data_IF_922978918728
#
_entry.id   IF_922978918728
#
_cell.length_a   1.000
_cell.length_b   1.000
_cell.length_c   1.000
_cell.angle_alpha   90.00
_cell.angle_beta   90.00
_cell.angle_gamma   90.00
#
_symmetry.space_group_name_H-M   'P 1'
#
loop_
_entity.id
_entity.type
_entity.pdbx_description
1 polymer ?
#
# COMPACT_ATOMS: atom_id res chain seq x y z
N UNK A 1 -1.09 21.68 2.00
CA UNK A 1 -1.55 20.77 1.23
C UNK A 1 -0.87 21.21 -0.12
N UNK A 2 -0.27 20.22 -0.65
CA UNK A 2 -0.30 20.05 -2.51
C UNK A 2 -0.58 19.00 -3.36
N UNK A 3 -1.97 18.90 -3.89
CA UNK A 3 -2.28 18.01 -4.71
C UNK A 3 -1.49 16.84 -5.15
N UNK A 4 -0.74 17.11 -5.68
CA UNK A 4 0.34 16.33 -6.18
C UNK A 4 1.87 16.60 -6.26
N UNK A 5 2.78 16.13 -6.67
CA UNK A 5 4.27 16.18 -6.80
C UNK A 5 4.38 15.07 -8.14
N UNK A 6 4.65 16.27 -8.98
CA UNK A 6 5.37 15.51 -10.22
C UNK A 6 6.60 15.92 -11.13
N UNK A 7 7.15 16.86 -10.43
CA UNK A 7 8.39 17.67 -11.14
C UNK A 7 9.20 17.74 -9.94
N UNK A 8 10.43 18.28 -9.52
CA UNK A 8 11.80 18.29 -9.06
C UNK A 8 10.93 19.41 -8.45
N UNK A 9 10.63 20.96 -9.18
CA UNK A 9 10.54 21.92 -8.70
C UNK A 9 9.16 22.57 -7.32
N UNK A 10 8.32 21.43 -7.44
CA UNK A 10 7.03 21.26 -6.75
C UNK A 10 7.64 20.53 -5.81
N UNK A 11 8.57 18.91 -5.81
CA UNK A 11 8.76 18.91 -4.97
C UNK A 11 10.25 19.09 -3.61
N UNK A 12 10.85 20.49 -4.50
CA UNK A 12 11.49 21.22 -3.55
C UNK A 12 10.85 21.68 -2.70
N UNK A 13 10.00 22.95 -3.30
CA UNK A 13 9.09 23.74 -2.39
C UNK A 13 8.29 22.80 -0.97
N UNK A 14 7.94 21.45 -1.61
CA UNK A 14 7.39 20.71 -0.52
C UNK A 14 8.31 20.49 0.73
N UNK A 15 9.36 20.19 0.25
CA UNK A 15 10.19 20.08 1.02
C UNK A 15 11.06 20.95 1.60
N UNK A 16 10.74 22.03 1.13
CA UNK A 16 11.24 23.11 2.03
C UNK A 16 10.45 23.63 2.74
N UNK A 17 9.16 23.31 2.81
CA UNK A 17 8.47 24.03 3.58
C UNK A 17 7.62 22.78 4.65
N UNK A 18 8.38 21.72 4.58
CA UNK A 18 7.89 20.50 5.76
C UNK A 18 9.88 20.78 6.74
N UNK A 19 10.63 21.29 6.03
CA UNK A 19 12.05 21.58 6.50
C UNK A 19 11.48 22.84 7.63
N UNK A 20 10.96 23.37 6.99
CA UNK A 20 10.26 24.53 8.15
C UNK A 20 9.33 24.58 9.01
N UNK A 21 8.95 23.47 9.44
CA UNK A 21 8.00 22.81 10.06
C UNK A 21 6.76 22.89 9.87
N UNK A 22 6.52 23.13 8.58
CA UNK A 22 5.11 22.96 8.07
C UNK A 22 4.97 21.76 7.61
N UNK A 23 3.65 21.46 8.39
CA UNK A 23 2.76 19.68 7.69
C UNK A 23 2.23 19.81 6.36
N UNK A 24 3.31 19.43 5.90
CA UNK A 24 2.81 19.15 3.89
C UNK A 24 2.43 17.86 4.04
N UNK A 25 1.02 17.59 3.32
CA UNK A 25 0.37 16.50 2.89
C UNK A 25 0.50 16.67 1.74
N UNK A 26 0.76 15.34 0.60
CA UNK A 26 0.50 15.80 -1.09
C UNK A 26 0.20 13.79 -1.34
N UNK A 27 0.43 14.06 -3.02
CA UNK A 27 0.32 12.45 -3.35
C UNK A 27 1.65 12.56 -4.47
N UNK A 28 1.87 11.31 -4.68
CA UNK A 28 2.83 10.44 -5.67
C UNK A 28 2.34 9.56 -6.54
N UNK A 29 2.44 9.22 -7.56
CA UNK A 29 2.78 8.04 -8.64
C UNK A 29 3.45 7.16 -8.58
N UNK A 30 3.83 6.15 -7.35
CA UNK A 30 4.79 5.25 -7.23
C UNK A 30 3.91 3.99 -7.12
N UNK A 31 4.55 3.02 -7.32
CA UNK A 31 4.08 1.70 -7.37
C UNK A 31 4.24 1.21 -5.65
N UNK A 32 4.85 1.50 -4.89
CA UNK A 32 4.76 1.47 -3.45
C UNK A 32 5.33 2.27 -2.56
N UNK A 33 5.34 2.21 -1.39
CA UNK A 33 5.86 3.37 -0.23
C UNK A 33 7.31 3.70 -0.39
N UNK A 34 7.85 2.19 -0.33
CA UNK A 34 9.66 2.52 -0.60
C UNK A 34 10.04 2.96 -1.90
N UNK A 35 8.90 2.65 -2.99
CA UNK A 35 9.55 3.58 -4.66
C UNK A 35 9.36 4.98 -4.21
N UNK A 36 8.88 5.36 -3.09
CA UNK A 36 8.31 7.05 -3.05
C UNK A 36 9.89 7.66 -2.65
N UNK A 37 10.13 6.96 -1.59
CA UNK A 37 11.64 7.55 -1.25
C UNK A 37 12.63 8.05 -2.60
N UNK A 38 12.22 6.96 -3.53
CA UNK A 38 13.40 6.41 -4.59
C UNK A 38 13.17 8.10 -5.38
N UNK A 39 11.59 7.80 -5.84
CA UNK A 39 11.13 9.05 -6.48
C UNK A 39 11.78 10.70 -6.36
N UNK A 40 11.25 10.62 -4.85
CA UNK A 40 11.76 11.59 -4.40
C UNK A 40 13.17 12.23 -4.70
N UNK A 41 14.08 11.29 -4.53
CA UNK A 41 15.45 11.47 -4.72
C UNK A 41 15.86 11.83 -5.95
N UNK A 42 14.83 11.11 -7.30
CA UNK A 42 15.49 11.20 -8.37
C UNK A 42 14.39 12.51 -8.84
N UNK A 43 13.79 13.40 -7.65
CA UNK A 43 13.36 14.51 -8.22
C UNK A 43 14.59 15.55 -7.66
N UNK A 44 15.81 15.12 -7.38
CA UNK A 44 16.41 16.05 -7.30
C UNK A 44 16.51 16.73 -5.61
N UNK A 45 16.72 16.05 -4.88
CA UNK A 45 16.48 16.38 -3.59
C UNK A 45 17.28 15.47 -2.65
N UNK A 46 18.35 16.04 -1.78
CA UNK A 46 19.23 15.30 -0.98
C UNK A 46 18.78 14.28 -0.25
N UNK A 47 19.16 12.91 -0.39
CA UNK A 47 18.64 11.50 -0.02
C UNK A 47 18.43 12.42 2.24
N UNK A 48 19.49 13.01 2.45
CA UNK A 48 19.49 13.72 3.96
C UNK A 48 18.16 14.21 4.59
N UNK A 49 17.84 15.60 3.17
CA UNK A 49 16.66 16.21 3.18
C UNK A 49 15.71 15.80 3.04
N UNK A 50 15.31 14.34 1.84
CA UNK A 50 14.57 13.79 2.14
C UNK A 50 13.93 12.70 3.89
N UNK A 51 15.48 12.50 4.47
CA UNK A 51 14.77 11.59 5.40
C UNK A 51 14.39 13.31 6.28
N UNK A 52 14.81 13.67 6.68
CA UNK A 52 14.44 14.77 7.47
C UNK A 52 12.88 15.35 7.16
N UNK A 53 12.59 15.15 5.59
CA UNK A 53 11.29 16.27 5.73
C UNK A 53 10.24 15.31 5.29
N UNK A 54 10.43 13.63 5.38
CA UNK A 54 9.32 12.69 5.50
C UNK A 54 9.16 12.04 6.91
N UNK A 55 7.74 12.25 7.17
CA UNK A 55 7.71 11.71 8.39
C UNK A 55 6.57 10.18 7.86
N UNK A 56 6.27 10.17 6.92
CA UNK A 56 5.53 8.72 6.38
C UNK A 56 5.12 8.90 5.01
N UNK A 57 4.78 7.36 4.47
CA UNK A 57 4.27 7.67 3.25
C UNK A 57 3.20 6.04 3.63
N UNK A 58 2.62 6.47 2.81
CA UNK A 58 0.79 5.57 2.47
C UNK A 58 0.70 4.97 1.10
N UNK A 59 1.16 4.20 0.87
CA UNK A 59 0.66 3.20 -0.43
C UNK A 59 -0.62 2.47 0.02
N UNK A 60 -1.75 2.54 -1.09
CA UNK A 60 -2.81 2.36 -0.86
C UNK A 60 -3.36 1.59 -2.36
N UNK A 61 -3.89 0.05 -2.17
CA UNK A 61 -4.35 -0.76 -3.29
C UNK A 61 -5.51 -1.19 -2.97
N UNK A 62 -6.62 -0.77 -4.17
CA UNK A 62 -7.66 -1.39 -3.72
C UNK A 62 -7.90 -2.62 -4.46
N UNK A 63 -8.47 -3.58 -3.45
CA UNK A 63 -8.59 -5.10 -3.89
C UNK A 63 -10.52 -5.35 -3.64
N UNK A 64 -10.08 -6.32 -4.63
CA UNK A 64 -11.75 -6.67 -4.24
C UNK A 64 -12.24 -7.25 -3.14
N UNK A 65 -13.68 -6.92 -2.40
CA UNK A 65 -13.68 -7.89 -1.03
C UNK A 65 -14.80 -8.85 -1.31
N UNK A 66 -14.42 -9.88 -0.77
CA UNK A 66 -15.50 -11.12 -1.19
C UNK A 66 -17.08 -10.58 -0.62
N UNK A 67 -18.40 -10.68 -1.38
CA UNK A 67 -19.35 -10.64 -0.82
C UNK A 67 -19.24 -11.29 0.30
N UNK A 68 -20.22 -11.23 1.23
CA UNK A 68 -20.85 -11.43 2.24
C UNK A 68 -21.55 -12.61 2.51
N UNK A 69 -22.56 -12.39 1.77
CA UNK A 69 -23.61 -13.49 1.39
C UNK A 69 -23.36 -14.89 0.39
N UNK A 70 -22.32 -14.70 -0.41
CA UNK A 70 -21.79 -15.96 -1.33
C UNK A 70 -20.59 -16.46 -1.39
N UNK A 71 -19.80 -15.58 -0.42
CA UNK A 71 -18.98 -16.43 0.06
C UNK A 71 -19.01 -17.38 0.30
N UNK A 72 -17.84 -18.59 0.05
CA UNK A 72 -18.05 -19.85 0.80
C UNK A 72 -16.78 -20.68 1.16
N UNK A 73 -16.67 -21.35 2.26
CA UNK A 73 -15.79 -21.25 3.34
C UNK A 73 -14.79 -22.32 2.45
N UNK A 74 -13.41 -22.68 2.83
CA UNK A 74 -12.61 -23.67 2.17
C UNK A 74 -11.57 -23.70 3.25
N UNK A 75 -11.00 -25.17 3.03
CA UNK A 75 -9.40 -25.25 3.82
C UNK A 75 -8.63 -24.61 2.69
N UNK A 76 -7.24 -23.75 3.21
CA UNK A 76 -6.09 -23.06 2.59
C UNK A 76 -5.55 -24.40 2.33
N UNK A 77 -4.88 -24.47 0.57
CA UNK A 77 -3.68 -25.24 0.63
C UNK A 77 -2.15 -24.71 1.30
N UNK A 78 -1.72 -25.78 1.09
CA UNK A 78 -0.22 -25.55 1.65
C UNK A 78 0.53 -24.44 1.09
N UNK A 79 0.46 -24.05 -0.26
CA UNK A 79 0.64 -22.52 -0.66
C UNK A 79 0.61 -21.27 -0.62
N UNK A 80 -1.15 -21.52 -0.18
CA UNK A 80 -1.52 -20.16 0.56
C UNK A 80 -1.22 -20.28 1.91
N UNK A 81 -1.45 -21.20 2.59
CA UNK A 81 -0.93 -21.45 4.44
C UNK A 81 0.65 -20.46 4.44
N UNK A 82 1.37 -20.58 3.20
CA UNK A 82 2.76 -19.90 2.87
C UNK A 82 2.57 -18.64 3.47
N UNK A 83 1.72 -18.24 2.36
CA UNK A 83 1.17 -16.33 2.04
C UNK A 83 0.81 -16.26 2.66
N UNK A 84 0.25 -16.50 3.60
CA UNK A 84 -0.75 -16.22 4.67
C UNK A 84 0.42 -16.41 6.16
N UNK A 85 1.65 -16.64 5.70
CA UNK A 85 2.98 -16.54 7.39
C UNK A 85 2.24 -17.62 8.27
N UNK A 86 1.72 -18.73 7.88
CA UNK A 86 1.59 -19.77 8.73
C UNK A 86 2.81 -20.34 8.78
N UNK A 87 3.48 -20.57 10.18
CA UNK A 87 4.55 -21.16 10.21
C UNK A 87 4.77 -22.64 10.52
N UNK A 88 6.00 -23.13 9.69
CA UNK A 88 6.35 -24.92 9.36
C UNK A 88 5.43 -25.96 10.41
N UNK A 89 5.47 -25.43 11.84
CA UNK A 89 5.13 -26.44 12.84
C UNK A 89 3.79 -26.14 12.73
N UNK A 90 2.55 -25.37 12.26
CA UNK A 90 1.42 -25.13 12.39
C UNK A 90 0.82 -25.68 10.77
N UNK A 91 1.42 -26.60 9.67
CA UNK A 91 1.14 -26.23 8.47
C UNK A 91 0.13 -27.48 8.33
N UNK A 92 0.15 -28.21 9.64
CA UNK A 92 -0.69 -29.29 9.23
C UNK A 92 -2.19 -28.53 10.31
N UNK A 93 -1.94 -27.64 10.67
CA UNK A 93 -3.69 -26.72 11.13
C UNK A 93 -4.65 -26.26 9.75
N UNK A 94 -5.87 -26.55 10.62
CA UNK A 94 -6.86 -25.76 9.84
C UNK A 94 -6.89 -24.98 9.34
N UNK A 95 -6.93 -23.91 8.37
CA UNK A 95 -6.73 -22.88 8.08
C UNK A 95 -7.93 -22.57 7.26
N UNK A 96 -9.31 -21.59 7.85
CA UNK A 96 -10.13 -21.94 6.99
C UNK A 96 -9.64 -20.00 6.38
N UNK A 97 -10.37 -20.45 4.51
CA UNK A 97 -10.17 -19.03 4.04
C UNK A 97 -11.20 -19.39 3.05
N UNK A 98 -12.39 -18.21 2.13
CA UNK A 98 -12.90 -17.86 1.40
C UNK A 98 -12.60 -17.40 0.52
N UNK A 99 -13.65 -18.24 -0.86
CA UNK A 99 -13.25 -17.88 -2.19
C UNK A 99 -14.98 -17.09 -2.87
N UNK A 100 -14.94 -16.99 -3.70
CA UNK A 100 -15.77 -16.04 -4.40
C UNK A 100 -16.41 -17.12 -4.84
N UNK A 101 -18.23 -17.22 -5.22
CA UNK A 101 -18.86 -18.06 -6.02
C UNK A 101 -19.85 -17.11 -6.89
N UNK A 102 -20.12 -15.69 -6.63
CA UNK A 102 -21.10 -15.22 -7.40
C UNK A 102 -22.36 -15.42 -6.88
N UNK A 103 -23.53 -14.32 -7.19
CA UNK A 103 -24.87 -14.09 -6.46
C UNK A 103 -25.04 -13.00 -7.66
N UNK A 104 -26.75 -12.61 -7.50
CA UNK A 104 -27.37 -11.25 -8.08
C UNK A 104 -27.26 -10.47 -7.16
N UNK A 105 -26.73 -10.73 -5.88
CA UNK A 105 -26.82 -9.50 -5.24
C UNK A 105 -24.98 -8.75 -5.37
N UNK A 106 -24.51 -9.27 -5.90
CA UNK A 106 -22.69 -9.03 -6.11
C UNK A 106 -22.70 -9.05 -7.41
N UNK A 107 -23.46 -9.32 -8.59
CA UNK A 107 -23.59 -9.24 -9.90
C UNK A 107 -22.34 -10.33 -10.56
N UNK A 108 -22.41 -11.45 -9.11
CA UNK A 108 -21.65 -12.14 -9.98
C UNK A 108 -20.08 -11.54 -10.12
N UNK A 109 -19.48 -10.84 -9.44
CA UNK A 109 -18.06 -10.24 -9.62
C UNK A 109 -17.61 -10.91 -8.30
#
# INVERSE_FOLDING_TARGET
MIGEIRDSETAQIAVQAAITGHLVVSTLHTNSAASTVTRIIDMGIEPYVAGDALVGVIAQRLVRRLCSSCKQARLAEPEEKKILGVKPEDMDDDVIIYEPVGCPLCGDT
#
